data_IF_487308406038
#
_entry.id   IF_487308406038
#
_cell.length_a   1.000
_cell.length_b   1.000
_cell.length_c   1.000
_cell.angle_alpha   90.00
_cell.angle_beta   90.00
_cell.angle_gamma   90.00
#
_symmetry.space_group_name_H-M   'P 1'
#
loop_
_entity.id
_entity.type
_entity.pdbx_description
1 polymer ?
#
# COMPACT_ATOMS: atom_id res chain seq x y z
N UNK A 1 -9.11 16.69 21.96
CA UNK A 1 -8.84 15.53 21.19
C UNK A 1 -7.37 16.39 20.81
N UNK A 2 -6.83 15.41 20.07
CA UNK A 2 -5.15 16.00 19.40
C UNK A 2 -6.23 16.58 18.00
N UNK A 3 -6.86 15.68 17.52
CA UNK A 3 -7.66 16.42 16.20
C UNK A 3 -8.04 17.80 16.06
N UNK A 4 -8.28 18.08 17.21
CA UNK A 4 -8.75 19.66 17.31
C UNK A 4 -7.79 20.62 17.36
N UNK A 5 -6.74 20.24 17.93
CA UNK A 5 -5.57 21.44 17.83
C UNK A 5 -4.95 21.54 16.89
N UNK A 6 -4.83 20.20 15.77
CA UNK A 6 -4.14 20.09 14.50
C UNK A 6 -4.65 21.07 12.95
N UNK A 7 -5.81 21.57 13.39
CA UNK A 7 -6.66 21.88 12.89
C UNK A 7 -7.09 21.04 11.40
N UNK A 8 -8.36 20.84 10.67
CA UNK A 8 -8.42 19.41 9.78
C UNK A 8 -7.51 19.53 8.46
N UNK A 9 -7.02 20.21 8.30
CA UNK A 9 -5.59 19.67 7.12
C UNK A 9 -4.47 18.93 7.47
N UNK A 10 -4.06 18.91 8.40
CA UNK A 10 -3.11 18.34 8.85
C UNK A 10 -2.82 16.68 9.44
N UNK A 11 -4.01 15.93 9.41
CA UNK A 11 -3.91 14.35 9.89
C UNK A 11 -4.89 13.83 8.86
N UNK A 12 -4.80 13.84 7.70
CA UNK A 12 -5.11 13.03 6.33
C UNK A 12 -4.62 11.82 6.35
N UNK A 13 -5.20 10.99 5.77
CA UNK A 13 -4.36 9.76 5.00
C UNK A 13 -3.53 9.52 4.11
N UNK A 14 -2.36 9.36 3.81
CA UNK A 14 -1.19 9.43 3.33
C UNK A 14 -0.43 11.02 3.38
N UNK A 15 -0.74 11.63 4.65
CA UNK A 15 0.43 13.13 4.78
C UNK A 15 1.76 12.44 5.79
N UNK A 16 2.43 12.79 4.63
CA UNK A 16 3.85 12.77 5.84
C UNK A 16 3.57 13.73 6.85
N UNK A 17 4.15 13.36 8.20
CA UNK A 17 3.94 13.78 9.50
C UNK A 17 5.28 13.37 10.16
N UNK A 18 5.74 15.09 10.24
CA UNK A 18 7.17 15.27 11.26
C UNK A 18 6.82 15.84 12.59
N UNK A 19 6.91 15.20 13.77
CA UNK A 19 6.49 16.29 14.74
C UNK A 19 7.44 16.02 15.62
N UNK A 20 7.08 16.79 17.41
CA UNK A 20 7.52 16.53 18.21
C UNK A 20 6.72 16.10 19.58
N UNK A 21 7.37 15.41 20.04
CA UNK A 21 6.28 14.87 21.07
C UNK A 21 6.97 14.48 22.48
N UNK A 22 5.84 14.97 23.43
CA UNK A 22 6.13 14.60 24.78
C UNK A 22 5.52 13.55 25.42
N UNK A 23 6.07 12.35 25.84
CA UNK A 23 5.32 11.80 26.99
C UNK A 23 4.99 11.87 28.51
N UNK A 24 3.81 11.20 28.52
CA UNK A 24 3.62 11.78 29.78
C UNK A 24 2.45 10.59 30.43
N UNK A 25 2.91 9.37 31.05
CA UNK A 25 2.78 8.19 31.27
C UNK A 25 2.75 7.31 29.72
N UNK A 26 1.30 7.07 29.38
CA UNK A 26 0.67 6.55 28.16
C UNK A 26 0.07 7.27 27.11
N UNK A 27 0.35 8.63 27.53
CA UNK A 27 -0.10 9.92 26.31
C UNK A 27 0.99 10.77 25.91
N UNK A 28 0.91 10.56 24.73
CA UNK A 28 2.08 11.46 23.51
C UNK A 28 1.55 13.28 23.27
N UNK A 29 1.87 13.98 23.71
CA UNK A 29 1.71 15.33 23.98
C UNK A 29 2.50 15.68 22.69
N UNK A 30 1.98 16.05 21.28
CA UNK A 30 2.26 16.61 19.97
C UNK A 30 2.54 17.95 19.99
N UNK A 31 3.54 18.67 20.50
CA UNK A 31 3.89 19.98 20.73
C UNK A 31 4.65 20.99 19.40
N UNK A 32 4.88 20.08 18.20
CA UNK A 32 5.46 21.01 17.20
C UNK A 32 5.23 19.99 16.26
N UNK A 33 4.22 20.29 14.70
CA UNK A 33 4.85 19.49 13.50
C UNK A 33 4.49 20.23 11.99
N UNK A 34 5.36 19.59 11.46
CA UNK A 34 5.25 19.76 9.93
C UNK A 34 4.27 18.47 9.14
N UNK A 35 3.51 18.95 8.41
CA UNK A 35 2.83 18.04 7.47
C UNK A 35 2.81 18.31 6.32
N UNK A 36 3.29 17.28 5.29
CA UNK A 36 3.27 17.30 3.52
C UNK A 36 2.41 16.13 3.14
N UNK A 37 0.82 16.79 2.27
CA UNK A 37 0.40 15.33 1.82
C UNK A 37 1.12 15.18 0.82
N UNK A 38 1.44 13.86 0.63
CA UNK A 38 1.67 13.03 -0.38
C UNK A 38 1.22 12.87 -1.42
N UNK A 39 0.02 12.00 -1.20
CA UNK A 39 -1.22 11.94 -2.13
C UNK A 39 -2.61 12.18 -1.67
N UNK A 40 -2.93 13.10 -2.50
CA UNK A 40 -4.44 13.76 -1.88
C UNK A 40 -5.48 12.78 -2.18
N UNK A 41 -6.02 12.09 -1.50
CA UNK A 41 -7.33 11.38 -1.37
C UNK A 41 -8.45 12.10 -2.23
N UNK A 42 -8.70 13.20 -2.23
CA UNK A 42 -9.87 13.86 -2.53
C UNK A 42 -10.01 14.16 -4.17
N UNK A 43 -8.63 14.09 -4.51
CA UNK A 43 -8.89 13.84 -6.10
C UNK A 43 -8.51 12.57 -6.86
N UNK A 44 -8.72 11.48 -6.17
CA UNK A 44 -8.68 10.14 -6.72
C UNK A 44 -10.05 9.67 -6.65
N UNK A 45 -10.07 8.94 -8.15
CA UNK A 45 -11.00 8.76 -8.77
C UNK A 45 -11.88 7.59 -7.25
N UNK A 46 -13.02 7.31 -7.25
CA UNK A 46 -13.75 6.10 -5.95
C UNK A 46 -12.69 4.83 -6.12
N UNK A 47 -12.56 4.25 -7.55
CA UNK A 47 -11.54 2.96 -7.90
C UNK A 47 -10.37 2.79 -7.48
N UNK A 48 -9.73 4.34 -7.59
CA UNK A 48 -8.31 4.93 -7.01
C UNK A 48 -8.16 4.70 -5.74
N UNK A 49 -9.49 5.30 -5.09
CA UNK A 49 -9.19 5.33 -3.83
C UNK A 49 -9.56 4.34 -2.89
N UNK A 50 -10.45 2.94 -3.21
CA UNK A 50 -10.28 1.89 -3.35
C UNK A 50 -9.11 1.42 -2.91
N UNK A 51 -8.61 1.14 -3.85
CA UNK A 51 -7.02 0.55 -4.33
C UNK A 51 -6.27 0.94 -2.87
N UNK A 52 -6.10 2.46 -2.50
CA UNK A 52 -5.53 2.86 -1.56
C UNK A 52 -5.96 2.49 -0.08
N UNK A 53 -7.26 2.54 -0.14
CA UNK A 53 -7.90 1.72 0.93
C UNK A 53 -6.89 0.62 1.62
N UNK A 54 -7.20 -0.32 0.54
CA UNK A 54 -6.92 -1.23 0.43
C UNK A 54 -4.81 -1.87 0.91
N UNK A 55 -3.95 -0.57 0.36
CA UNK A 55 -2.73 -0.60 0.83
C UNK A 55 -2.74 -0.31 2.65
N UNK A 56 -3.86 0.57 2.97
CA UNK A 56 -3.78 0.85 4.30
C UNK A 56 -4.12 -0.31 5.33
N UNK A 57 -5.19 -1.18 4.87
CA UNK A 57 -5.91 -2.01 5.49
C UNK A 57 -4.23 -3.51 5.43
N UNK A 58 -3.78 -3.28 4.25
CA UNK A 58 -2.38 -3.99 4.46
C UNK A 58 -1.46 -3.71 5.78
N UNK A 59 -1.26 -2.12 5.78
CA UNK A 59 -0.37 -1.72 6.91
C UNK A 59 -1.02 -2.05 8.29
N UNK A 60 -2.07 -1.96 8.42
CA UNK A 60 -2.70 -2.06 9.69
C UNK A 60 -2.63 -4.11 10.23
N UNK A 61 -2.54 -4.74 9.11
CA UNK A 61 -2.70 -5.98 9.05
C UNK A 61 -1.78 -6.74 9.84
N UNK A 62 -0.46 -6.07 8.88
CA UNK A 62 0.81 -7.01 8.85
C UNK A 62 2.01 -6.30 9.73
N UNK A 63 1.87 -4.77 9.97
CA UNK A 63 2.66 -4.25 10.60
C UNK A 63 2.21 -3.74 11.50
N UNK A 64 2.79 -4.59 12.87
CA UNK A 64 2.34 -4.23 14.34
C UNK A 64 2.22 -2.25 14.60
N UNK A 65 1.40 -2.49 15.43
CA UNK A 65 1.28 -0.81 16.33
C UNK A 65 2.75 -1.17 17.18
N UNK A 66 3.46 0.60 16.86
CA UNK A 66 4.06 1.23 17.96
C UNK A 66 5.59 0.48 17.45
N UNK A 67 5.87 -0.70 16.32
CA UNK A 67 6.64 -1.23 16.11
C UNK A 67 7.65 -0.56 14.89
N UNK A 68 8.92 0.06 15.14
CA UNK A 68 9.25 1.07 13.78
C UNK A 68 9.77 -0.06 12.92
N UNK A 69 9.34 0.15 11.63
CA UNK A 69 9.53 -0.28 10.04
C UNK A 69 10.11 0.86 9.41
N UNK A 70 11.21 0.89 9.10
CA UNK A 70 11.80 1.69 8.30
C UNK A 70 11.59 1.59 6.72
N UNK A 71 11.95 -0.11 6.35
CA UNK A 71 11.71 0.07 5.03
C UNK A 71 10.15 0.06 4.58
N UNK A 72 9.31 -0.32 5.33
CA UNK A 72 7.95 -0.13 4.95
C UNK A 72 7.44 1.31 5.02
N UNK A 73 7.87 2.61 5.87
CA UNK A 73 8.21 3.63 5.80
C UNK A 73 8.59 4.45 4.30
N UNK A 74 9.70 3.72 4.13
CA UNK A 74 10.69 4.53 3.20
C UNK A 74 9.95 4.20 1.73
N UNK A 75 9.33 3.06 1.46
CA UNK A 75 8.38 2.45 0.62
C UNK A 75 7.46 3.53 0.36
N UNK A 76 6.42 3.34 1.41
CA UNK A 76 5.33 3.82 1.60
C UNK A 76 5.80 5.49 1.05
N UNK A 77 6.48 6.39 1.81
CA UNK A 77 6.81 7.34 1.03
C UNK A 77 7.09 8.03 -0.37
N UNK A 78 8.03 6.88 -0.54
CA UNK A 78 8.44 6.73 -1.94
C UNK A 78 6.99 6.89 -3.17
N UNK A 79 6.47 5.83 -2.62
CA UNK A 79 5.47 5.25 -3.22
C UNK A 79 4.19 6.24 -3.81
N UNK A 80 4.37 6.71 -2.42
CA UNK A 80 2.85 7.75 -2.29
C UNK A 80 3.12 9.26 -3.19
N UNK A 81 4.59 9.31 -3.26
CA UNK A 81 5.16 10.94 -4.09
C UNK A 81 5.29 10.49 -5.43
N UNK A 82 5.54 9.27 -5.95
CA UNK A 82 5.28 8.94 -7.38
C UNK A 82 4.22 8.70 -8.04
N UNK A 83 3.38 7.87 -7.21
CA UNK A 83 2.02 7.54 -7.59
C UNK A 83 0.99 9.18 -7.91
N UNK A 84 1.51 9.80 -7.42
CA UNK A 84 0.33 11.64 -7.32
C UNK A 84 -0.06 11.58 -8.90
N UNK A 85 1.70 11.17 -9.99
CA UNK A 85 2.19 11.67 -10.98
C UNK A 85 2.03 10.71 -12.14
N UNK A 86 1.41 9.47 -11.54
CA UNK A 86 1.40 7.99 -12.37
C UNK A 86 -0.12 7.12 -12.40
N UNK A 87 -0.19 5.95 -12.94
CA UNK A 87 -1.41 5.20 -12.68
C UNK A 87 -1.49 5.11 -11.17
N UNK A 88 -2.55 5.40 -10.77
CA UNK A 88 -2.54 5.29 -8.93
C UNK A 88 -2.66 4.06 -8.42
N UNK A 89 -3.65 3.05 -9.38
CA UNK A 89 -4.40 1.79 -9.26
C UNK A 89 -3.01 0.86 -9.49
N UNK A 90 -1.95 1.36 -10.65
CA UNK A 90 -0.76 0.24 -10.69
C UNK A 90 -0.19 0.45 -9.37
N UNK A 91 0.30 1.79 -9.08
CA UNK A 91 1.10 1.99 -8.17
C UNK A 91 0.74 1.71 -6.82
N UNK A 92 -0.51 1.47 -6.40
CA UNK A 92 -0.89 0.74 -4.81
C UNK A 92 -1.07 -0.52 -5.32
N UNK A 93 -1.30 -1.33 -6.51
CA UNK A 93 -0.92 -3.20 -6.36
C UNK A 93 0.90 -2.92 -6.26
N UNK A 94 1.40 -2.56 -6.89
CA UNK A 94 2.63 -2.55 -6.52
C UNK A 94 3.40 -2.47 -5.45
N UNK A 95 2.95 -1.20 -4.74
CA UNK A 95 3.24 -1.33 -3.18
C UNK A 95 2.19 -2.01 -2.43
N UNK A 96 1.54 -2.61 -2.47
CA UNK A 96 0.76 -3.72 -2.11
C UNK A 96 1.80 -5.18 -1.95
N UNK A 97 2.40 -5.44 -2.96
CA UNK A 97 3.26 -6.34 -3.60
C UNK A 97 4.47 -6.37 -2.67
N UNK A 98 5.35 -4.98 -2.73
CA UNK A 98 5.97 -5.12 -1.80
C UNK A 98 5.84 -4.78 -0.64
N UNK A 99 5.10 -4.12 -0.04
CA UNK A 99 4.66 -4.29 1.49
C UNK A 99 4.67 -5.94 2.16
N UNK A 100 3.94 -7.05 1.35
CA UNK A 100 3.69 -8.16 1.60
C UNK A 100 5.17 -8.80 1.62
N UNK A 101 6.10 -8.47 0.64
CA UNK A 101 7.47 -8.67 0.79
C UNK A 101 8.02 -7.95 2.12
N UNK A 102 8.14 -6.80 2.43
CA UNK A 102 8.68 -6.09 3.92
C UNK A 102 8.45 -7.13 5.00
N UNK A 103 6.95 -7.71 4.90
CA UNK A 103 6.66 -8.24 6.11
C UNK A 103 7.01 -9.78 6.34
N UNK A 104 7.43 -9.70 5.58
CA UNK A 104 7.88 -11.09 5.32
C UNK A 104 7.50 -12.31 4.71
N UNK A 105 6.17 -11.96 4.08
CA UNK A 105 5.20 -12.93 3.00
C UNK A 105 5.70 -13.11 1.56
N UNK A 106 6.48 -13.67 1.21
CA UNK A 106 6.52 -13.75 -0.18
C UNK A 106 5.28 -14.47 -0.97
N UNK A 107 4.71 -13.60 -1.57
CA UNK A 107 3.72 -13.71 -2.41
C UNK A 107 4.21 -14.34 -3.91
N UNK A 108 5.76 -14.86 -3.94
CA UNK A 108 6.19 -15.14 -5.54
C UNK A 108 7.21 -16.06 -5.31
N UNK A 109 6.69 -16.78 -4.12
CA UNK A 109 7.44 -17.84 -3.90
C UNK A 109 7.30 -19.53 -5.13
N UNK A 110 7.97 -19.84 -5.17
CA UNK A 110 7.27 -21.07 -6.67
C UNK A 110 6.28 -21.61 -6.30
N UNK A 111 6.69 -22.36 -4.93
CA UNK A 111 5.34 -23.39 -4.22
C UNK A 111 3.92 -22.62 -4.40
N UNK A 112 4.17 -21.19 -3.66
CA UNK A 112 2.68 -20.52 -3.70
C UNK A 112 2.34 -20.12 -5.42
N UNK A 113 3.17 -19.96 -6.40
CA UNK A 113 2.52 -19.77 -7.71
C UNK A 113 1.69 -21.08 -8.30
N UNK A 114 2.13 -22.14 -7.67
CA UNK A 114 1.57 -23.60 -8.28
C UNK A 114 0.87 -23.40 -7.97
N UNK A 115 0.46 -23.68 -6.59
CA UNK A 115 -1.09 -23.68 -6.01
C UNK A 115 -2.36 -22.53 -6.36
N UNK A 116 -2.21 -21.58 -6.29
CA UNK A 116 -2.87 -20.27 -6.64
C UNK A 116 -2.77 -20.44 -8.18
N UNK A 117 -2.24 -20.72 -8.65
CA UNK A 117 -2.20 -20.87 -10.38
C UNK A 117 -2.22 -19.86 -11.56
N UNK A 118 -1.16 -18.70 -10.85
CA UNK A 118 -0.91 -17.55 -11.52
C UNK A 118 -0.25 -18.21 -12.95
N UNK A 119 -0.60 -17.47 -14.03
CA UNK A 119 -0.24 -17.46 -15.27
C UNK A 119 1.50 -16.67 -15.21
N UNK A 120 1.76 -17.83 -16.58
CA UNK A 120 3.46 -17.09 -16.80
C UNK A 120 3.42 -15.33 -17.22
N UNK A 121 2.29 -14.80 -17.92
CA UNK A 121 2.15 -13.25 -17.82
C UNK A 121 2.00 -12.53 -16.31
N UNK A 122 0.80 -12.98 -15.87
CA UNK A 122 0.81 -12.58 -14.00
C UNK A 122 2.10 -13.18 -13.21
N UNK A 123 2.81 -13.93 -13.19
CA UNK A 123 4.21 -14.25 -12.74
C UNK A 123 5.44 -13.59 -13.11
N UNK A 124 5.65 -13.14 -14.46
CA UNK A 124 6.48 -12.13 -14.85
C UNK A 124 6.04 -10.67 -14.16
N UNK A 125 4.68 -10.62 -14.46
CA UNK A 125 4.29 -9.18 -13.45
C UNK A 125 4.02 -9.05 -11.92
N UNK A 126 4.18 -9.45 -11.36
CA UNK A 126 4.92 -10.12 -10.12
C UNK A 126 6.13 -9.81 -9.60
N UNK A 127 6.46 -10.72 -10.62
CA UNK A 127 8.26 -10.44 -10.25
C UNK A 127 9.04 -8.85 -10.40
N UNK A 128 8.11 -8.41 -11.99
CA UNK A 128 8.91 -6.88 -12.33
C UNK A 128 7.78 -5.93 -10.59
N UNK A 129 7.16 -6.11 -10.12
CA UNK A 129 6.10 -5.39 -9.50
C UNK A 129 6.73 -5.40 -7.74
N UNK A 130 7.60 -6.75 -7.77
CA UNK A 130 8.69 -7.25 -6.06
C UNK A 130 9.87 -6.38 -6.61
N UNK A 131 10.15 -6.33 -7.84
CA UNK A 131 11.66 -5.63 -7.88
C UNK A 131 11.51 -4.55 -8.50
N UNK A 132 10.08 -3.67 -8.60
CA UNK A 132 10.53 -2.39 -8.85
C UNK A 132 10.65 -1.05 -8.31
N UNK A 133 12.00 -0.49 -8.76
CA UNK A 133 12.46 0.70 -8.29
C UNK A 133 11.58 1.68 -8.42
N UNK A 134 11.18 2.54 -7.48
CA UNK A 134 10.24 4.05 -7.69
C UNK A 134 11.31 5.01 -8.53
N UNK A 135 12.28 5.36 -8.65
CA UNK A 135 12.75 5.72 -9.16
C UNK A 135 12.87 5.49 -10.83
N UNK A 136 12.44 4.77 -11.46
CA UNK A 136 12.23 4.20 -12.33
C UNK A 136 10.96 4.80 -13.30
N UNK A 137 10.61 4.90 -14.52
CA UNK A 137 9.64 4.81 -14.93
C UNK A 137 9.12 3.77 -15.29
N UNK A 138 7.90 3.45 -15.08
CA UNK A 138 6.84 1.61 -15.70
C UNK A 138 6.63 2.27 -17.12
N UNK A 139 7.56 1.72 -18.09
CA UNK A 139 6.75 1.61 -19.34
C UNK A 139 5.90 1.16 -20.04
N UNK A 140 6.11 -0.12 -19.63
CA UNK A 140 5.37 -1.62 -20.30
C UNK A 140 4.03 -1.24 -20.09
N UNK A 141 3.22 -1.68 -21.14
CA UNK A 141 1.83 -1.86 -21.05
C UNK A 141 1.28 -3.11 -20.09
N UNK A 142 0.28 -2.93 -19.09
CA UNK A 142 -0.56 -4.06 -18.87
C UNK A 142 -1.22 -4.13 -18.97
N UNK A 143 -1.63 -5.45 -19.89
CA UNK A 143 -3.01 -5.51 -20.10
C UNK A 143 -4.13 -5.62 -19.32
N UNK A 144 -5.16 -5.28 -19.34
CA UNK A 144 -6.14 -5.51 -17.83
C UNK A 144 -6.68 -7.17 -17.68
N UNK A 145 -6.54 -8.14 -17.96
CA UNK A 145 -6.47 -9.30 -17.53
C UNK A 145 -5.82 -9.85 -16.64
N UNK A 146 -4.25 -9.39 -16.94
CA UNK A 146 -3.27 -9.89 -16.66
C UNK A 146 -3.22 -8.80 -15.21
N UNK A 147 -3.71 -7.69 -15.32
CA UNK A 147 -3.70 -6.76 -13.94
C UNK A 147 -4.51 -7.63 -13.01
N UNK A 148 -5.86 -7.93 -13.38
CA UNK A 148 -7.51 -8.61 -13.20
C UNK A 148 -6.73 -9.79 -12.08
N UNK A 149 -6.07 -10.39 -12.78
CA UNK A 149 -5.60 -11.53 -12.30
C UNK A 149 -4.32 -11.65 -11.42
N UNK A 150 -3.72 -10.73 -11.32
CA UNK A 150 -2.45 -10.59 -10.24
C UNK A 150 -2.86 -9.98 -9.11
N UNK A 151 -3.78 -9.21 -9.37
CA UNK A 151 -5.08 -8.63 -8.03
C UNK A 151 -5.75 -9.65 -6.97
N UNK A 152 -6.56 -10.27 -8.11
CA UNK A 152 -7.02 -11.86 -7.57
C UNK A 152 -6.62 -12.91 -6.57
N UNK A 153 -5.16 -13.15 -7.26
CA UNK A 153 -4.08 -13.52 -6.56
C UNK A 153 -3.51 -12.82 -5.13
N UNK A 154 -2.85 -11.64 -5.53
CA UNK A 154 -2.68 -11.57 -4.07
C UNK A 154 -3.89 -11.63 -2.38
N UNK A 155 -5.20 -11.26 -3.23
CA UNK A 155 -6.71 -11.32 -2.35
C UNK A 155 -6.61 -12.89 -2.02
N UNK A 156 -6.34 -13.70 -2.99
CA UNK A 156 -5.99 -15.11 -2.50
C UNK A 156 -5.19 -15.43 -1.66
N UNK A 157 -4.10 -14.71 -2.01
CA UNK A 157 -3.06 -15.51 -1.52
C UNK A 157 -2.89 -14.66 0.12
N UNK A 158 -3.49 -13.47 0.37
CA UNK A 158 -3.48 -12.67 1.83
C UNK A 158 -4.38 -13.85 2.56
N UNK A 159 -5.48 -14.49 1.72
CA UNK A 159 -6.57 -14.77 2.66
C UNK A 159 -6.17 -16.26 3.27
N UNK A 160 -5.22 -17.02 2.42
CA UNK A 160 -4.57 -18.44 2.39
C UNK A 160 -3.49 -18.44 3.38
N UNK A 161 -2.69 -17.66 2.74
CA UNK A 161 -1.42 -17.63 3.58
C UNK A 161 -1.18 -16.60 4.83
N UNK A 162 -1.86 -15.43 4.58
CA UNK A 162 -1.50 -14.29 5.66
C UNK A 162 -2.66 -14.62 6.68
N UNK A 163 -3.44 -15.84 6.84
CA UNK A 163 -5.06 -15.82 7.66
C UNK A 163 -5.86 -14.40 7.74
N UNK A 164 -5.97 -13.35 6.89
CA UNK A 164 -6.16 -12.18 7.34
C UNK A 164 -7.49 -12.40 6.02
N UNK A 165 -8.92 -11.87 6.34
CA UNK A 165 -9.52 -11.83 5.22
C UNK A 165 -9.81 -9.77 5.22
N UNK A 166 -9.10 -9.63 4.20
CA UNK A 166 -9.26 -8.38 4.17
C UNK A 166 -10.78 -7.53 3.85
N UNK A 167 -11.31 -6.58 4.28
CA UNK A 167 -12.89 -5.85 3.81
C UNK A 167 -12.52 -5.01 2.92
N UNK A 168 -11.29 -4.91 2.24
CA UNK A 168 -11.23 -3.69 1.22
C UNK A 168 -11.06 -4.99 0.04
N UNK A 169 -10.86 -6.62 -0.16
CA UNK A 169 -10.60 -7.26 -0.94
C UNK A 169 -11.25 -7.61 -2.11
N UNK A 170 -10.79 -7.38 -3.37
CA UNK A 170 -11.53 -6.97 -4.92
C UNK A 170 -11.26 -5.31 -5.38
N UNK A 171 -10.95 -4.45 -4.49
CA UNK A 171 -10.61 -3.23 -4.92
C UNK A 171 -9.86 -3.12 -6.12
N UNK A 172 -9.11 -4.04 -6.70
CA UNK A 172 -8.84 -3.65 -7.44
C UNK A 172 -9.42 -4.20 -8.55
N UNK A 173 -10.47 -4.94 -8.55
CA UNK A 173 -11.30 -5.52 -9.26
C UNK A 173 -12.63 -5.19 -9.52
N UNK A 174 -12.42 -3.59 -9.22
CA UNK A 174 -14.04 -2.79 -9.14
C UNK A 174 -13.64 -2.34 -10.80
N UNK A 175 -15.16 -2.48 -11.43
CA UNK A 175 -14.80 -1.60 -12.59
C UNK A 175 -15.81 -0.12 -12.57
N UNK A 176 -16.11 0.63 -13.07
CA UNK A 176 -17.38 1.64 -13.49
C UNK A 176 -18.11 1.40 -14.78
#
# INVERSE_FOLDING_TARGET
TVLERCGSGGMVSFTFLRFTAQRDGEIFFMSQYESRMLLDMMRLSYEEMQCWYYVIELVNEFFPKEERNEKAYRLLGHAMTVAAHRNKKVAALIVSVQLLRVAGIDAGSDETERELRLSVAGMKLMQSFSSYDWGSEWETPIKASVFKELAGYIDKFILQYGEVKMKTAGAFLIEV
#
